data_IF_168065934570
#
_entry.id   IF_168065934570
#
_cell.length_a   1.000
_cell.length_b   1.000
_cell.length_c   1.000
_cell.angle_alpha   90.00
_cell.angle_beta   90.00
_cell.angle_gamma   90.00
#
_symmetry.space_group_name_H-M   'P 1'
#
loop_
_entity.id
_entity.type
_entity.pdbx_description
1 polymer ?
#
# COMPACT_ATOMS: atom_id res chain seq x y z
N UNK A 1 12.46 3.02 -10.18
CA UNK A 1 11.77 4.22 -9.14
C UNK A 1 10.59 3.59 -9.32
N UNK A 2 9.71 4.18 -8.34
CA UNK A 2 8.60 3.81 -8.30
C UNK A 2 7.52 4.73 -9.34
N UNK A 3 6.74 3.89 -10.36
CA UNK A 3 6.12 4.14 -11.17
C UNK A 3 5.29 5.64 -11.39
N UNK A 4 4.91 5.97 -9.69
CA UNK A 4 4.22 6.85 -9.94
C UNK A 4 5.06 8.30 -9.77
N UNK A 5 6.13 8.44 -9.61
CA UNK A 5 7.30 9.45 -10.16
C UNK A 5 7.07 10.21 -11.51
N UNK A 6 6.47 8.88 -12.05
CA UNK A 6 6.98 9.30 -13.84
C UNK A 6 5.30 10.31 -14.36
N UNK A 7 4.40 10.51 -13.47
CA UNK A 7 3.60 11.54 -13.59
C UNK A 7 4.11 12.82 -12.66
N UNK A 8 5.29 12.91 -12.45
CA UNK A 8 5.32 14.09 -12.19
C UNK A 8 5.91 15.11 -13.72
N UNK A 9 6.28 16.35 -13.69
CA UNK A 9 6.24 17.03 -14.95
C UNK A 9 7.63 16.87 -15.18
N UNK A 10 8.66 17.36 -14.33
CA UNK A 10 10.26 17.08 -14.32
C UNK A 10 10.66 15.92 -14.62
N UNK A 11 10.26 14.42 -14.14
CA UNK A 11 10.67 13.27 -14.48
C UNK A 11 9.98 12.91 -15.93
N UNK A 12 8.84 12.93 -16.10
CA UNK A 12 8.29 13.11 -17.70
C UNK A 12 9.02 13.80 -18.66
N UNK A 13 9.43 14.81 -18.20
CA UNK A 13 10.22 16.04 -19.09
C UNK A 13 11.83 15.35 -19.46
N UNK A 14 12.10 14.71 -18.42
CA UNK A 14 13.54 14.62 -18.25
C UNK A 14 13.40 12.64 -19.05
N UNK A 15 12.58 11.90 -19.06
CA UNK A 15 11.90 10.51 -19.89
C UNK A 15 11.65 10.38 -21.15
N UNK A 16 11.16 11.97 -21.51
CA UNK A 16 10.96 12.21 -23.02
C UNK A 16 11.95 12.97 -23.77
N UNK A 17 13.04 13.33 -23.10
CA UNK A 17 14.41 13.73 -23.31
C UNK A 17 15.17 12.46 -23.78
N UNK A 18 15.44 11.78 -22.80
CA UNK A 18 16.27 10.69 -23.11
C UNK A 18 15.89 9.86 -24.40
N UNK A 19 14.30 9.37 -24.13
CA UNK A 19 13.38 8.34 -25.68
C UNK A 19 13.53 9.22 -27.02
N UNK A 20 13.73 10.50 -26.60
CA UNK A 20 13.89 11.41 -27.95
C UNK A 20 15.26 11.69 -28.64
N UNK A 21 16.18 11.27 -28.12
CA UNK A 21 17.45 10.73 -28.13
C UNK A 21 17.45 9.35 -28.22
N UNK A 22 17.07 8.38 -28.43
CA UNK A 22 16.85 7.22 -28.99
C UNK A 22 17.11 5.90 -27.84
N UNK A 23 16.78 6.42 -26.62
CA UNK A 23 17.30 5.63 -25.58
C UNK A 23 15.87 4.43 -25.52
N UNK A 24 15.77 2.96 -24.88
CA UNK A 24 14.58 2.48 -24.36
C UNK A 24 14.16 2.65 -22.76
N UNK A 25 12.83 3.09 -22.58
CA UNK A 25 12.92 2.90 -21.26
C UNK A 25 12.20 1.73 -20.95
N UNK A 26 13.17 0.99 -19.79
CA UNK A 26 12.26 -0.18 -18.90
C UNK A 26 11.78 -0.37 -17.64
N UNK A 27 11.09 -0.76 -17.48
CA UNK A 27 10.31 -0.71 -15.99
C UNK A 27 11.26 -1.88 -14.86
N UNK A 28 12.22 -1.34 -14.24
CA UNK A 28 12.98 -2.57 -13.48
C UNK A 28 12.52 -2.27 -11.76
N UNK A 29 11.69 -1.27 -11.83
CA UNK A 29 11.58 -1.23 -10.16
C UNK A 29 10.47 -2.70 -9.64
N UNK A 30 11.06 -3.03 -8.64
CA UNK A 30 9.80 -3.92 -7.71
C UNK A 30 9.49 -3.18 -6.45
N UNK A 31 8.32 -3.49 -6.06
CA UNK A 31 7.68 -3.19 -4.73
C UNK A 31 8.52 -3.47 -3.64
N UNK A 32 8.91 -2.96 -2.88
CA UNK A 32 9.14 -3.20 -1.17
C UNK A 32 7.82 -3.74 0.13
N UNK A 33 7.33 -3.12 -0.65
CA UNK A 33 5.54 -4.13 0.02
C UNK A 33 4.95 -4.98 0.20
N UNK A 34 4.65 -5.22 1.00
CA UNK A 34 3.31 -7.27 0.57
C UNK A 34 2.36 -6.91 -0.51
N UNK A 35 2.51 -7.37 -1.44
CA UNK A 35 0.92 -7.49 -2.17
C UNK A 35 -0.46 -8.05 -1.63
N UNK A 36 -1.14 -7.86 -1.96
CA UNK A 36 -2.80 -8.03 -1.36
C UNK A 36 -2.84 -9.63 -1.12
N UNK A 37 -2.03 -10.32 -1.90
CA UNK A 37 -2.15 -11.78 -1.54
C UNK A 37 -1.37 -12.36 -0.46
N UNK A 38 -0.20 -11.51 -0.12
CA UNK A 38 0.99 -12.06 1.12
C UNK A 38 -0.03 -11.06 2.32
N UNK A 39 -0.79 -10.44 1.70
CA UNK A 39 -1.18 -9.57 3.64
C UNK A 39 -2.75 -10.63 3.39
N UNK A 40 -3.21 -11.29 2.68
CA UNK A 40 -3.80 -12.37 2.65
C UNK A 40 -3.93 -13.72 3.66
N UNK A 41 -2.18 -14.27 3.09
CA UNK A 41 -1.87 -15.07 4.04
C UNK A 41 -0.93 -14.59 5.30
N UNK A 42 -0.92 -13.69 5.30
CA UNK A 42 -0.64 -13.03 6.68
C UNK A 42 -1.74 -12.95 7.74
N UNK A 43 -3.21 -12.48 7.71
CA UNK A 43 -4.25 -12.19 8.65
C UNK A 43 -4.83 -13.87 8.28
N UNK A 44 -4.88 -14.52 7.38
CA UNK A 44 -5.19 -16.18 7.68
C UNK A 44 -4.06 -16.84 8.79
N UNK A 45 -2.70 -16.16 8.63
CA UNK A 45 -1.94 -16.93 9.90
C UNK A 45 -2.05 -16.78 10.68
N UNK A 46 -2.41 -15.37 10.81
CA UNK A 46 -2.49 -14.64 12.12
C UNK A 46 -3.35 -14.59 13.35
N UNK A 47 -4.61 -14.98 12.65
CA UNK A 47 -6.16 -14.52 12.91
C UNK A 47 -5.83 -13.38 14.19
N UNK A 48 -5.69 -12.30 13.70
CA UNK A 48 -5.92 -11.11 14.81
C UNK A 48 -7.20 -11.36 15.20
N UNK A 49 -7.64 -10.21 16.53
CA UNK A 49 -8.91 -9.91 17.37
C UNK A 49 -9.31 -8.47 16.23
N UNK A 50 -8.18 -7.85 15.95
CA UNK A 50 -8.61 -6.17 15.40
C UNK A 50 -7.63 -6.57 14.40
N UNK A 51 -7.81 -5.32 13.58
CA UNK A 51 -6.81 -5.22 12.09
C UNK A 51 -6.93 -4.10 12.07
N UNK A 52 -5.88 -3.17 11.60
CA UNK A 52 -5.70 -1.67 11.79
C UNK A 52 -4.60 -1.32 10.38
N UNK A 53 -5.39 -0.94 9.44
CA UNK A 53 -4.57 -0.68 8.81
C UNK A 53 -3.41 0.89 8.81
N UNK A 54 -2.60 0.56 8.34
CA UNK A 54 -1.40 1.57 8.06
C UNK A 54 -0.63 1.84 6.74
N UNK A 55 0.02 3.11 6.68
CA UNK A 55 0.67 2.99 5.56
C UNK A 55 -0.46 2.84 4.18
N UNK A 56 -1.11 3.24 4.20
CA UNK A 56 -2.14 3.03 3.13
C UNK A 56 -3.05 4.24 2.66
N UNK A 57 -3.02 4.86 1.23
CA UNK A 57 -3.99 5.54 1.20
C UNK A 57 -5.71 5.05 0.68
N UNK A 58 -6.03 3.73 0.91
CA UNK A 58 -6.65 2.55 0.39
C UNK A 58 -7.89 1.93 1.61
N UNK A 59 -7.52 2.80 2.88
CA UNK A 59 -7.72 2.28 4.50
C UNK A 59 -9.29 1.52 4.59
N UNK A 60 -10.55 2.21 3.55
CA UNK A 60 -11.36 2.27 3.98
C UNK A 60 -12.15 0.51 2.99
N UNK A 61 -11.00 0.03 2.27
CA UNK A 61 -11.04 -0.88 1.65
C UNK A 61 -10.73 -2.18 1.94
N UNK A 62 -10.04 -1.77 2.83
CA UNK A 62 -10.09 -3.69 4.20
C UNK A 62 -10.73 -3.79 4.79
N UNK A 63 -11.66 -3.64 5.02
CA UNK A 63 -13.16 -4.13 5.42
C UNK A 63 -13.52 -5.18 4.44
N UNK A 64 -13.40 -4.70 3.24
CA UNK A 64 -14.04 -5.73 2.38
C UNK A 64 -13.23 -6.97 1.76
N UNK A 65 -11.89 -6.44 1.91
CA UNK A 65 -10.59 -7.41 1.47
C UNK A 65 -10.28 -8.70 2.82
N UNK A 66 -10.93 -7.95 3.95
CA UNK A 66 -10.39 -9.06 5.18
C UNK A 66 -11.34 -9.54 5.80
N UNK A 67 -12.57 -9.68 5.33
CA UNK A 67 -13.93 -10.18 6.08
C UNK A 67 -13.84 -11.31 6.76
N UNK A 68 -14.57 -11.23 8.06
CA UNK A 68 -14.38 -11.81 9.17
C UNK A 68 -13.03 -11.38 10.44
N UNK A 69 -12.63 -10.23 10.04
CA UNK A 69 -11.39 -9.81 11.12
C UNK A 69 -12.18 -7.97 11.23
N UNK A 70 -12.40 -8.13 12.04
CA UNK A 70 -12.73 -6.71 12.89
C UNK A 70 -11.64 -5.43 12.42
N UNK A 71 -11.78 -4.81 11.32
CA UNK A 71 -10.71 -3.76 10.79
C UNK A 71 -11.40 -2.45 11.78
N UNK A 72 -10.19 -1.52 11.91
CA UNK A 72 -10.32 -0.30 13.03
C UNK A 72 -9.27 0.52 11.86
N UNK A 73 -9.87 1.32 11.11
CA UNK A 73 -9.65 2.42 10.64
C UNK A 73 -9.13 3.64 11.32
N UNK A 74 -8.10 4.27 11.43
CA UNK A 74 -7.97 5.19 12.45
C UNK A 74 -6.85 6.44 11.21
N UNK A 75 -7.44 7.85 11.68
CA UNK A 75 -6.16 9.32 11.49
C UNK A 75 -5.38 8.59 12.26
N UNK A 76 -4.47 9.91 11.39
CA UNK A 76 -3.55 10.95 12.71
C UNK A 76 -3.91 11.10 14.18
N UNK A 77 -3.14 10.91 14.85
CA UNK A 77 -3.47 11.22 16.06
C UNK A 77 -4.45 10.66 16.54
N UNK A 78 -5.24 9.28 16.10
CA UNK A 78 -6.23 8.73 17.23
C UNK A 78 -5.95 7.73 17.76
N UNK A 79 -5.92 7.18 18.70
CA UNK A 79 -5.79 6.38 19.96
C UNK A 79 -7.08 5.02 19.60
N UNK A 80 -6.53 3.70 19.62
CA UNK A 80 -7.27 2.94 19.92
C UNK A 80 -6.60 2.46 21.26
N UNK A 81 -7.65 1.93 22.26
CA UNK A 81 -7.44 1.55 23.27
C UNK A 81 -8.01 -0.10 23.36
N UNK A 82 -7.16 -1.08 23.81
CA UNK A 82 -7.85 -2.54 23.55
C UNK A 82 -8.17 -2.77 24.92
N UNK A 83 -9.69 -2.91 25.03
CA UNK A 83 -10.47 -2.91 26.56
C UNK A 83 -9.91 -4.19 26.94
N UNK A 84 -9.06 -4.51 27.96
CA UNK A 84 -8.39 -6.24 28.14
C UNK A 84 -9.67 -6.77 28.87
N UNK A 85 -11.01 -6.77 28.50
CA UNK A 85 -12.00 -7.43 29.07
C UNK A 85 -12.61 -8.88 27.76
N UNK A 86 -11.71 -10.04 28.26
CA UNK A 86 -11.72 -11.09 27.75
C UNK A 86 -12.57 -11.57 26.75
#
# INVERSE_FOLDING_TARGET
MWGGYKKDKATKEFIDFLVGKGMTEKQIHSSGHADRAALKRMVDVLKPKNLVPIHTFEGDEYGKIFAGVKVLQINDKEVVTDDKNT
#
